data_IF_648531829691
#
_entry.id   IF_648531829691
#
_cell.length_a   1.000
_cell.length_b   1.000
_cell.length_c   1.000
_cell.angle_alpha   90.00
_cell.angle_beta   90.00
_cell.angle_gamma   90.00
#
_symmetry.space_group_name_H-M   'P 1'
#
loop_
_entity.id
_entity.type
_entity.pdbx_description
1 polymer ?
#
# COMPACT_ATOMS: atom_id res chain seq x y z
N UNK A 1 27.47 -3.71 -1.43
CA UNK A 1 26.36 -3.20 -1.06
C UNK A 1 26.58 -2.06 -2.83
N UNK A 2 25.40 -2.71 -3.54
CA UNK A 2 25.25 -2.11 -4.61
C UNK A 2 24.02 -0.73 -4.13
N UNK A 3 24.25 0.20 -4.73
CA UNK A 3 22.99 1.34 -4.56
C UNK A 3 22.60 1.68 -5.87
N UNK A 4 21.49 1.56 -5.87
CA UNK A 4 20.34 1.67 -7.23
C UNK A 4 19.56 3.24 -6.83
N UNK A 5 19.62 4.27 -7.37
CA UNK A 5 18.88 5.06 -6.83
C UNK A 5 17.69 5.60 -8.75
N UNK A 6 16.64 5.80 -8.38
CA UNK A 6 15.50 6.50 -9.13
C UNK A 6 15.13 7.37 -8.99
N UNK A 7 14.92 8.31 -9.48
CA UNK A 7 14.19 9.58 -9.69
C UNK A 7 12.76 9.84 -10.54
N UNK A 8 11.81 9.36 -10.07
CA UNK A 8 10.39 9.59 -11.15
C UNK A 8 9.60 11.03 -11.40
N UNK A 9 9.79 11.25 -12.11
CA UNK A 9 8.73 13.15 -12.70
C UNK A 9 7.55 11.93 -12.59
N UNK A 10 6.73 12.95 -12.56
CA UNK A 10 5.02 12.91 -13.45
C UNK A 10 5.18 13.58 -14.28
N UNK A 11 4.25 13.73 -15.18
CA UNK A 11 4.48 15.13 -16.75
C UNK A 11 2.93 14.64 -16.52
N UNK A 12 2.36 15.78 -16.72
CA UNK A 12 0.86 16.16 -16.87
C UNK A 12 0.87 17.52 -18.35
N UNK A 13 0.10 17.10 -19.10
CA UNK A 13 -0.30 17.92 -20.39
C UNK A 13 -1.28 18.59 -19.85
N UNK A 14 -0.83 20.08 -20.02
CA UNK A 14 -2.05 21.66 -20.37
C UNK A 14 -2.02 22.28 -19.28
N UNK A 15 -1.01 22.37 -17.89
CA UNK A 15 -0.78 23.57 -17.09
C UNK A 15 0.39 23.64 -16.45
N UNK A 16 1.18 24.54 -16.03
CA UNK A 16 2.26 24.36 -15.11
C UNK A 16 1.57 23.71 -13.60
N UNK A 17 1.37 22.30 -13.86
CA UNK A 17 1.12 21.99 -12.58
C UNK A 17 2.24 21.79 -11.79
N UNK A 18 3.02 22.18 -10.46
CA UNK A 18 4.30 21.76 -10.18
C UNK A 18 4.20 20.00 -10.41
N UNK A 19 5.82 20.20 -10.18
CA UNK A 19 6.17 18.61 -10.89
C UNK A 19 6.33 17.93 -9.24
N UNK A 20 5.82 16.71 -9.25
CA UNK A 20 6.26 15.84 -8.21
C UNK A 20 7.28 15.07 -8.30
N UNK A 21 8.02 15.22 -6.89
CA UNK A 21 9.09 14.43 -7.33
C UNK A 21 8.96 13.53 -5.89
N UNK A 22 9.58 11.92 -6.39
CA UNK A 22 9.69 11.07 -5.25
C UNK A 22 11.33 10.38 -5.09
N UNK A 23 11.63 10.39 -4.74
CA UNK A 23 13.45 9.45 -4.71
C UNK A 23 13.28 8.20 -4.16
N UNK A 24 13.21 7.01 -4.89
CA UNK A 24 13.60 5.47 -4.29
C UNK A 24 15.32 5.49 -4.14
N UNK A 25 15.50 4.63 -3.40
CA UNK A 25 16.91 3.98 -2.61
C UNK A 25 17.27 2.70 -2.61
N UNK A 26 17.72 2.03 -2.82
CA UNK A 26 17.61 0.40 -2.86
C UNK A 26 19.33 0.36 -2.15
N UNK A 27 19.53 -0.39 -0.92
CA UNK A 27 20.43 -1.02 -0.48
C UNK A 27 20.57 -2.68 -0.30
N UNK A 28 21.59 -3.29 -1.12
CA UNK A 28 21.52 -4.69 -1.02
C UNK A 28 22.46 -5.34 -0.05
N UNK A 29 22.18 -5.71 1.14
CA UNK A 29 23.14 -6.53 2.13
C UNK A 29 24.02 -7.54 1.79
N UNK A 30 24.98 -8.43 2.25
CA UNK A 30 25.56 -9.68 1.59
C UNK A 30 25.20 -10.70 1.86
N UNK A 31 23.57 -10.59 2.80
CA UNK A 31 22.96 -11.73 3.07
C UNK A 31 21.82 -11.94 2.16
N UNK A 32 21.68 -10.78 1.47
CA UNK A 32 20.66 -11.14 0.47
C UNK A 32 19.37 -9.81 0.65
N UNK A 33 19.08 -9.06 2.07
CA UNK A 33 17.81 -8.49 2.51
C UNK A 33 18.49 -7.27 1.15
N UNK A 34 17.48 -6.77 0.84
CA UNK A 34 17.11 -5.21 0.46
C UNK A 34 16.54 -3.75 0.97
N UNK A 35 17.48 -3.31 1.45
CA UNK A 35 16.69 -2.32 2.27
C UNK A 35 16.07 -1.51 1.10
N UNK A 36 14.82 -0.65 1.63
CA UNK A 36 14.04 0.32 0.47
C UNK A 36 14.14 1.31 1.32
N UNK A 37 14.13 2.58 1.04
CA UNK A 37 13.72 3.69 1.51
C UNK A 37 13.21 4.40 0.08
N UNK A 38 12.06 5.36 0.47
CA UNK A 38 11.58 6.10 -0.40
C UNK A 38 10.99 7.55 0.35
N UNK A 39 11.08 8.14 -0.60
CA UNK A 39 11.15 9.69 -0.23
C UNK A 39 10.47 10.82 -1.28
N UNK A 40 9.03 11.01 -0.29
CA UNK A 40 8.67 12.27 -1.51
C UNK A 40 8.87 13.76 -0.87
N UNK A 41 9.16 14.35 -2.06
CA UNK A 41 9.43 15.87 -1.27
C UNK A 41 8.23 16.72 -1.85
N UNK A 42 7.64 17.55 -0.58
CA UNK A 42 6.24 18.34 -0.29
C UNK A 42 6.80 18.92 -1.43
N UNK A 43 5.54 19.10 -2.26
CA UNK A 43 5.08 20.15 -3.50
C UNK A 43 3.54 20.79 -3.51
N UNK A 44 3.94 22.33 -3.11
CA UNK A 44 2.88 23.23 -3.10
C UNK A 44 2.11 23.29 -4.47
N UNK A 45 0.67 23.23 -4.14
CA UNK A 45 -0.28 23.58 -5.08
C UNK A 45 -0.56 21.95 -6.24
N UNK A 46 -0.77 21.17 -5.28
CA UNK A 46 -0.62 19.53 -5.67
C UNK A 46 -2.02 19.67 -5.10
N UNK A 47 -2.95 18.39 -5.19
CA UNK A 47 -4.27 17.82 -4.31
C UNK A 47 -3.51 16.82 -3.65
N UNK A 48 -4.09 16.66 -2.34
CA UNK A 48 -3.92 15.79 -1.61
C UNK A 48 -3.63 14.58 -2.12
N UNK A 49 -2.78 13.80 -1.94
CA UNK A 49 -2.50 12.60 -1.95
C UNK A 49 -3.38 11.58 -1.02
N UNK A 50 -3.86 10.31 -1.95
CA UNK A 50 -4.70 9.39 -1.83
C UNK A 50 -3.63 8.24 -1.07
N UNK A 51 -2.65 8.29 -1.41
CA UNK A 51 -1.74 7.14 -0.76
C UNK A 51 0.00 7.33 -1.19
N UNK A 52 0.84 6.97 -0.37
CA UNK A 52 2.10 7.30 -0.98
C UNK A 52 3.15 5.75 -0.39
N UNK A 53 3.69 4.96 -1.26
CA UNK A 53 4.37 3.82 -1.08
C UNK A 53 4.85 2.88 -1.88
N UNK A 54 4.67 1.47 -2.10
CA UNK A 54 5.46 1.02 -3.44
C UNK A 54 4.09 -0.09 -3.41
N UNK A 55 4.06 -0.69 -5.02
CA UNK A 55 3.30 -1.29 -5.16
C UNK A 55 4.32 -2.86 -5.50
N UNK A 56 4.19 -4.06 -4.78
CA UNK A 56 4.68 -5.10 -5.35
C UNK A 56 4.12 -6.50 -6.36
N UNK A 57 4.38 -6.44 -7.51
CA UNK A 57 3.17 -7.22 -8.38
C UNK A 57 3.81 -8.82 -8.45
N UNK A 58 3.74 -9.62 -7.49
CA UNK A 58 3.82 -11.19 -7.72
C UNK A 58 3.18 -12.03 -8.62
N UNK A 59 3.20 -13.42 -8.93
CA UNK A 59 2.84 -14.14 -9.45
C UNK A 59 1.44 -15.03 -8.61
N UNK A 60 0.13 -15.39 -8.85
CA UNK A 60 -0.84 -15.87 -8.38
C UNK A 60 -0.57 -16.58 -7.10
N UNK A 61 0.53 -17.91 -7.98
CA UNK A 61 0.98 -18.51 -6.51
C UNK A 61 1.65 -18.10 -5.21
N UNK A 62 1.69 -16.50 -5.31
CA UNK A 62 2.25 -16.07 -4.23
C UNK A 62 0.80 -15.50 -3.41
N UNK A 63 -0.34 -15.96 -2.89
CA UNK A 63 -1.49 -15.50 -2.41
C UNK A 63 -1.32 -16.03 -0.86
N UNK A 64 -0.59 -16.46 -0.03
CA UNK A 64 -1.07 -16.45 1.28
C UNK A 64 -0.09 -15.68 1.73
N UNK A 65 -0.42 -14.80 2.97
CA UNK A 65 -0.08 -14.15 3.66
C UNK A 65 -0.51 -14.10 4.94
N UNK A 66 0.65 -13.90 6.11
CA UNK A 66 0.92 -13.75 7.53
C UNK A 66 1.39 -12.47 7.72
N UNK A 67 0.93 -11.50 8.63
CA UNK A 67 1.50 -9.47 8.85
C UNK A 67 1.49 -9.76 10.62
N UNK A 68 1.92 -8.95 10.93
CA UNK A 68 1.76 -8.27 12.60
C UNK A 68 1.86 -6.85 12.33
N UNK A 69 0.68 -6.90 12.77
CA UNK A 69 -0.18 -5.27 12.58
C UNK A 69 -1.48 -5.41 13.55
N UNK A 70 -1.96 -4.18 13.15
CA UNK A 70 -3.73 -4.27 13.19
C UNK A 70 -4.81 -4.74 12.76
N UNK A 71 -5.57 -5.53 13.36
CA UNK A 71 -6.71 -6.93 12.26
C UNK A 71 -7.35 -7.22 13.21
N UNK A 72 -7.91 -8.14 12.48
CA UNK A 72 -7.82 -8.93 11.72
C UNK A 72 -8.10 -8.83 10.44
N UNK A 73 -9.30 -7.91 10.15
CA UNK A 73 -10.36 -7.22 9.14
C UNK A 73 -9.63 -5.74 8.87
N UNK A 74 -10.03 -5.28 7.86
CA UNK A 74 -9.54 -4.27 6.64
C UNK A 74 -9.82 -3.01 7.92
N UNK A 75 -8.66 -2.53 7.97
CA UNK A 75 -8.62 -0.44 8.99
C UNK A 75 -7.98 0.00 8.25
N UNK A 76 -8.07 1.20 8.69
CA UNK A 76 -7.84 2.79 8.04
C UNK A 76 -7.45 3.22 9.03
N UNK A 77 -6.65 4.77 8.82
CA UNK A 77 -6.37 5.37 10.06
C UNK A 77 -7.61 6.05 10.17
N UNK A 78 -8.86 6.34 10.21
CA UNK A 78 -10.13 6.67 9.87
C UNK A 78 -11.02 5.45 10.42
N UNK A 79 -11.04 4.42 10.27
CA UNK A 79 -11.60 3.35 10.87
C UNK A 79 -10.94 1.97 10.97
N UNK A 80 -10.57 2.06 12.95
CA UNK A 80 -9.85 0.82 13.19
C UNK A 80 -10.46 0.68 14.32
N UNK A 81 -10.93 1.26 15.03
CA UNK A 81 -11.55 1.76 16.55
C UNK A 81 -11.73 -0.22 17.15
N UNK A 82 -11.93 -1.06 16.39
CA UNK A 82 -12.44 -2.46 16.22
C UNK A 82 -11.17 -3.59 16.26
N UNK A 83 -10.08 -3.06 16.00
CA UNK A 83 -8.90 -3.64 15.53
C UNK A 83 -7.71 -3.61 16.74
N UNK A 84 -7.15 -5.00 16.53
CA UNK A 84 -5.92 -5.08 17.34
C UNK A 84 -5.22 -5.68 17.04
N UNK A 85 -3.77 -4.95 17.72
CA UNK A 85 -2.33 -5.63 17.24
C UNK A 85 -2.22 -7.05 17.63
N UNK A 86 -1.92 -7.95 16.44
CA UNK A 86 -1.79 -9.51 16.40
C UNK A 86 -1.09 -9.60 15.54
N UNK A 87 -0.62 -11.12 15.13
CA UNK A 87 0.04 -11.95 14.10
C UNK A 87 -1.19 -12.55 13.18
N UNK A 88 -1.96 -12.31 12.06
CA UNK A 88 -3.03 -12.74 11.45
C UNK A 88 -2.79 -12.91 9.97
N UNK A 89 -3.25 -14.21 9.36
CA UNK A 89 -2.89 -14.53 8.47
C UNK A 89 -4.25 -15.05 7.52
N UNK A 90 -4.19 -14.85 5.73
CA UNK A 90 -5.27 -14.81 4.92
C UNK A 90 -4.70 -15.20 3.66
N UNK A 91 -5.36 -14.99 2.42
CA UNK A 91 -5.29 -15.17 1.21
C UNK A 91 -5.77 -13.74 0.73
N UNK A 92 -4.87 -13.42 -0.31
CA UNK A 92 -4.73 -12.08 -1.24
C UNK A 92 -6.72 -12.03 -1.73
N UNK A 93 -7.20 -13.37 -2.16
CA UNK A 93 -8.65 -12.99 -2.84
C UNK A 93 -9.84 -13.22 -1.04
N UNK A 94 -9.24 -13.97 -0.28
CA UNK A 94 -10.07 -13.30 0.76
C UNK A 94 -9.93 -11.93 1.39
N UNK A 95 -9.19 -11.17 1.36
CA UNK A 95 -8.80 -9.92 1.87
C UNK A 95 -9.74 -8.91 0.71
N UNK A 96 -9.92 -9.90 -0.76
CA UNK A 96 -10.72 -8.50 -1.00
C UNK A 96 -12.14 -8.89 -0.84
N UNK A 97 -12.59 -7.18 -0.25
CA UNK A 97 -13.73 -7.36 0.29
C UNK A 97 -15.19 -6.63 -0.76
N UNK A 98 -16.05 -7.45 -0.26
CA UNK A 98 -17.37 -7.37 -1.19
C UNK A 98 -18.00 -6.39 -1.08
N UNK A 99 -17.36 -5.17 -1.85
CA UNK A 99 -18.21 -4.05 -1.93
C UNK A 99 -18.82 -4.25 -3.06
N UNK A 100 -20.11 -3.51 -3.46
CA UNK A 100 -20.80 -3.48 -4.61
C UNK A 100 -20.43 -3.00 -6.54
N UNK A 101 -19.79 -1.98 -5.93
CA UNK A 101 -18.29 -1.40 -6.55
C UNK A 101 -17.26 -1.90 -6.28
N UNK A 102 -16.11 -2.85 -7.27
CA UNK A 102 -15.31 -2.87 -6.85
C UNK A 102 -14.14 -1.73 -6.23
N UNK A 103 -13.41 -1.53 -5.53
CA UNK A 103 -12.87 -0.89 -4.92
C UNK A 103 -11.35 -1.31 -4.34
N UNK A 104 -10.25 -0.20 -4.29
CA UNK A 104 -9.25 -0.62 -2.82
C UNK A 104 -9.91 -0.82 -1.91
N UNK A 105 -9.12 -1.90 -1.02
CA UNK A 105 -9.66 -2.37 -0.06
C UNK A 105 -8.43 -3.17 0.70
N UNK A 106 -8.54 -3.87 1.75
CA UNK A 106 -8.12 -4.40 2.85
C UNK A 106 -6.69 -4.04 3.03
N UNK A 107 -6.38 -2.82 3.41
CA UNK A 107 -5.72 -2.58 4.50
C UNK A 107 -5.54 -3.01 5.77
N UNK A 108 -4.44 -2.46 6.11
CA UNK A 108 -3.99 -3.12 7.32
C UNK A 108 -3.25 -1.73 7.66
N UNK A 109 -3.39 -1.00 9.36
CA UNK A 109 -2.47 -0.41 9.75
C UNK A 109 -1.21 -0.77 11.00
N UNK A 110 -0.69 0.07 10.40
CA UNK A 110 0.66 -0.06 11.66
C UNK A 110 1.08 -1.85 11.48
N UNK A 111 1.19 -2.30 10.12
CA UNK A 111 2.17 -3.19 9.74
C UNK A 111 3.81 -3.20 10.80
N UNK A 112 4.03 -4.20 11.22
CA UNK A 112 5.43 -3.99 11.46
C UNK A 112 6.47 -5.15 10.87
N UNK A 113 5.77 -6.44 10.27
CA UNK A 113 6.10 -6.87 9.02
C UNK A 113 4.68 -7.85 8.45
N UNK A 114 5.46 -8.18 7.05
CA UNK A 114 4.25 -9.16 5.97
C UNK A 114 5.19 -9.64 5.69
N UNK A 115 4.53 -11.58 5.68
CA UNK A 115 4.77 -12.32 4.84
C UNK A 115 3.88 -12.59 3.68
N UNK A 116 4.27 -12.90 2.09
CA UNK A 116 3.87 -13.25 1.07
C UNK A 116 4.18 -14.20 0.50
N UNK A 117 3.53 -15.73 0.69
CA UNK A 117 4.10 -16.99 0.36
C UNK A 117 3.72 -17.92 -0.82
N UNK A 118 4.09 -18.64 -1.21
CA UNK A 118 3.63 -19.81 -2.24
C UNK A 118 2.63 -20.77 -1.11
N UNK A 119 2.25 -21.96 -1.45
CA UNK A 119 1.83 -23.09 -0.47
C UNK A 119 3.22 -23.64 0.14
N UNK A 120 4.35 -23.91 -0.28
CA UNK A 120 5.35 -24.64 0.00
C UNK A 120 5.85 -23.61 1.13
N UNK A 121 5.21 -21.67 1.67
CA UNK A 121 5.89 -21.08 2.39
C UNK A 121 7.29 -20.45 1.84
N UNK A 122 7.89 -20.70 0.54
CA UNK A 122 8.46 -19.86 -0.28
C UNK A 122 8.22 -18.45 -0.83
N UNK A 123 8.91 -16.69 -0.49
CA UNK A 123 8.05 -16.04 -1.02
C UNK A 123 8.80 -14.60 0.03
N UNK A 124 8.06 -14.00 -0.55
CA UNK A 124 9.23 -12.47 0.58
C UNK A 124 8.31 -11.94 1.84
N UNK A 125 9.05 -11.72 2.58
CA UNK A 125 9.15 -10.72 3.28
C UNK A 125 9.30 -9.39 3.77
N UNK A 126 8.46 -8.32 3.94
CA UNK A 126 8.50 -6.80 4.25
C UNK A 126 8.42 -6.52 6.19
N UNK A 127 9.65 -6.13 6.19
CA UNK A 127 9.50 -5.96 7.72
C UNK A 127 9.92 -4.09 7.95
N UNK A 128 9.37 -3.42 8.33
CA UNK A 128 9.29 -2.11 8.87
C UNK A 128 11.09 -1.95 9.57
N UNK A 129 11.70 -0.54 9.24
CA UNK A 129 13.11 -0.40 9.69
C UNK A 129 12.65 0.38 11.48
N UNK A 130 12.21 1.32 10.85
CA UNK A 130 11.48 1.93 12.08
C UNK A 130 10.05 1.92 12.85
N UNK A 131 9.42 3.00 11.62
CA UNK A 131 8.04 3.06 11.84
C UNK A 131 7.21 2.00 10.80
N UNK A 132 6.10 1.49 11.56
CA UNK A 132 5.45 1.08 11.04
C UNK A 132 4.55 1.33 9.91
N UNK A 133 4.32 0.41 8.86
CA UNK A 133 4.07 0.96 7.60
C UNK A 133 2.10 0.36 7.55
N UNK A 134 1.62 0.75 6.32
CA UNK A 134 0.38 0.56 6.32
C UNK A 134 0.63 -0.56 5.32
N UNK A 135 -0.30 -1.79 4.86
CA UNK A 135 0.05 -2.97 3.95
C UNK A 135 -1.71 -3.82 2.97
N UNK A 136 -1.51 -3.91 2.74
CA UNK A 136 -2.66 -4.59 1.57
C UNK A 136 -1.95 -6.13 0.35
N UNK A 137 -2.75 -6.81 0.95
CA UNK A 137 -2.59 -7.72 -0.02
C UNK A 137 -4.13 -8.47 -1.03
N UNK A 138 -4.13 -8.17 -2.30
CA UNK A 138 -5.04 -8.16 -3.17
C UNK A 138 -4.89 -9.12 -4.32
N UNK A 139 -5.82 -9.79 -4.96
CA UNK A 139 -5.50 -10.34 -6.01
C UNK A 139 -5.56 -8.99 -7.47
N UNK A 140 -5.57 -7.97 -7.06
CA UNK A 140 -5.98 -6.85 -8.34
C UNK A 140 -5.31 -5.82 -7.55
N UNK A 141 -4.84 -5.01 -8.99
CA UNK A 141 -4.70 -3.38 -8.37
C UNK A 141 -5.42 -2.52 -8.01
N UNK A 142 -5.50 -1.57 -7.60
CA UNK A 142 -6.42 -0.37 -7.42
C UNK A 142 -6.31 -0.04 -9.09
N UNK A 143 -6.03 -0.03 -9.63
CA UNK A 143 -6.01 0.47 -11.33
C UNK A 143 -7.23 -0.64 -11.56
N UNK A 144 -7.49 -1.74 -11.64
CA UNK A 144 -8.20 -2.71 -11.89
C UNK A 144 -9.42 -2.83 -11.15
N UNK A 145 -9.45 -2.33 -9.85
CA UNK A 145 -10.63 -2.80 -9.33
C UNK A 145 -11.46 -1.21 -9.41
N UNK A 146 -10.80 -0.02 -9.62
CA UNK A 146 -11.37 1.48 -9.71
C UNK A 146 -12.42 1.11 -11.54
N UNK A 147 -11.56 0.66 -12.20
CA UNK A 147 -11.99 0.38 -13.62
C UNK A 147 -13.14 -0.54 -13.42
N UNK A 148 -13.67 -1.66 -12.65
CA UNK A 148 -14.78 -2.34 -12.92
C UNK A 148 -15.98 -1.41 -12.12
N UNK A 149 -17.08 -1.71 -12.58
CA UNK A 149 -17.77 -1.36 -12.21
C UNK A 149 -19.06 -2.10 -11.42
N UNK A 150 -18.82 -3.35 -11.63
CA UNK A 150 -19.34 -4.90 -11.09
C UNK A 150 -18.41 -5.85 -10.87
N UNK A 151 -17.90 -6.58 -10.05
CA UNK A 151 -17.26 -7.48 -9.45
C UNK A 151 -17.52 -8.89 -10.35
N UNK A 152 -18.22 -8.62 -11.64
CA UNK A 152 -18.03 -9.90 -12.60
C UNK A 152 -17.22 -9.31 -13.68
N UNK A 153 -16.69 -7.73 -13.66
CA UNK A 153 -16.05 -7.12 -14.42
C UNK A 153 -14.53 -7.53 -14.12
N UNK A 154 -14.44 -7.60 -12.90
CA UNK A 154 -12.51 -7.84 -12.96
C UNK A 154 -12.01 -9.37 -13.67
N UNK A 155 -10.95 -8.72 -14.20
CA UNK A 155 -10.46 -10.11 -14.81
C UNK A 155 -9.70 -11.38 -14.31
N UNK A 156 -9.56 -12.13 -15.19
CA UNK A 156 -9.32 -13.55 -14.16
C UNK A 156 -7.96 -13.36 -13.39
N UNK A 157 -7.89 -13.13 -12.04
CA UNK A 157 -6.95 -13.24 -11.40
C UNK A 157 -5.47 -14.16 -11.78
N UNK A 158 -4.48 -13.40 -12.57
CA UNK A 158 -3.00 -13.88 -12.78
C UNK A 158 -1.67 -13.29 -11.54
N UNK A 159 -1.80 -12.64 -10.92
CA UNK A 159 -0.85 -11.63 -9.30
C UNK A 159 -1.64 -11.65 -8.59
N UNK A 160 -0.68 -11.40 -7.63
CA UNK A 160 -0.94 -10.92 -6.37
C UNK A 160 -0.51 -9.69 -5.88
N UNK A 161 -0.82 -8.48 -5.77
CA UNK A 161 -0.83 -7.22 -5.52
C UNK A 161 -0.47 -7.20 -3.62
N UNK A 162 0.68 -6.52 -3.55
CA UNK A 162 1.34 -6.11 -2.05
C UNK A 162 1.47 -4.53 -2.36
N UNK A 163 0.84 -3.98 -1.27
CA UNK A 163 1.12 -2.61 -0.90
C UNK A 163 1.84 -2.75 0.30
N UNK A 164 2.76 -1.76 0.12
CA UNK A 164 3.74 -1.10 1.50
C UNK A 164 3.05 0.44 1.18
N UNK A 165 2.76 0.93 2.02
CA UNK A 165 2.29 2.42 2.31
C UNK A 165 3.09 2.85 3.36
N UNK A 166 3.86 4.21 3.32
CA UNK A 166 3.80 5.02 4.44
C UNK A 166 2.57 5.67 4.83
N UNK A 167 1.96 5.76 4.27
CA UNK A 167 0.43 6.40 4.62
C UNK A 167 -0.17 6.32 4.02
N UNK A 168 -1.98 5.82 4.21
CA UNK A 168 -3.11 6.14 3.27
C UNK A 168 -4.15 6.96 3.66
N UNK A 169 -4.60 7.97 3.04
CA UNK A 169 -5.98 8.53 3.17
C UNK A 169 -6.99 7.79 3.96
N UNK A 170 -7.63 8.61 5.12
CA UNK A 170 -8.66 8.03 5.56
C UNK A 170 -9.96 7.99 4.61
N UNK A 171 -11.04 6.69 4.65
CA UNK A 171 -11.67 6.46 3.86
C UNK A 171 -13.08 6.57 4.30
N UNK A 172 -13.51 7.41 5.57
CA UNK A 172 -14.92 7.97 5.79
C UNK A 172 -14.84 8.98 6.24
N UNK A 173 -16.07 9.62 5.74
CA UNK A 173 -16.76 10.76 6.15
C UNK A 173 -18.19 10.45 7.25
N UNK A 174 -18.38 12.14 7.79
CA UNK A 174 -19.66 11.87 8.15
C UNK A 174 -21.17 11.54 7.82
N UNK A 175 -20.62 11.10 6.74
CA UNK A 175 -22.16 10.59 6.23
C UNK A 175 -21.79 9.69 4.56
N UNK A 176 -23.05 9.15 4.16
CA UNK A 176 -22.54 8.19 3.01
C UNK A 176 -22.94 8.76 2.25
N UNK A 177 -23.23 10.52 1.82
CA UNK A 177 -23.45 11.29 0.73
C UNK A 177 -22.53 12.04 -0.31
N UNK A 178 -20.93 11.67 0.50
CA UNK A 178 -20.00 12.41 -0.17
C UNK A 178 -19.28 13.08 0.76
N UNK A 179 -20.00 12.97 2.27
CA UNK A 179 -18.96 13.99 3.07
C UNK A 179 -17.32 13.85 3.10
N UNK A 180 -16.42 14.86 2.70
CA UNK A 180 -15.01 14.48 2.57
C UNK A 180 -14.45 13.96 3.96
N UNK A 181 -13.24 12.93 3.84
CA UNK A 181 -12.58 12.30 4.82
C UNK A 181 -11.87 13.65 5.94
N UNK A 182 -12.14 13.73 7.24
CA UNK A 182 -11.61 14.30 8.38
C UNK A 182 -10.12 15.29 7.87
N UNK A 183 -9.88 16.46 7.68
CA UNK A 183 -8.53 16.93 8.04
C UNK A 183 -7.59 16.09 8.37
N UNK A 184 -7.35 15.63 9.51
CA UNK A 184 -6.60 14.55 10.15
C UNK A 184 -6.03 13.63 9.65
N UNK A 185 -7.14 12.94 8.51
CA UNK A 185 -7.29 11.61 8.20
C UNK A 185 -6.52 11.78 6.37
N UNK A 186 -6.23 13.10 5.91
CA UNK A 186 -5.60 13.72 4.67
C UNK A 186 -4.45 13.62 4.53
N UNK A 187 -3.63 13.22 3.52
CA UNK A 187 -2.33 13.24 3.19
C UNK A 187 -1.96 14.81 2.31
N UNK A 188 -1.30 15.87 2.75
CA UNK A 188 -1.43 16.86 2.12
C UNK A 188 -0.34 16.97 1.66
N UNK A 189 -0.23 17.22 -0.14
CA UNK A 189 0.84 16.96 -0.72
C UNK A 189 2.08 18.30 -0.54
N UNK A 190 2.00 19.20 0.56
CA UNK A 190 2.94 20.12 0.61
C UNK A 190 4.04 19.76 1.59
N UNK A 191 3.55 18.41 2.34
CA UNK A 191 4.50 17.90 3.14
C UNK A 191 5.36 16.60 2.27
N UNK A 192 6.52 16.77 3.14
CA UNK A 192 7.58 15.87 2.86
C UNK A 192 7.12 14.12 3.28
N UNK A 193 6.97 13.15 2.68
CA UNK A 193 6.65 11.83 3.38
C UNK A 193 8.19 10.37 3.14
N UNK A 194 8.08 10.11 4.07
CA UNK A 194 8.99 8.81 3.79
C UNK A 194 8.64 7.94 4.27
N UNK A 195 9.34 6.56 3.98
CA UNK A 195 9.23 5.37 4.50
C UNK A 195 10.42 4.33 4.04
N UNK A 196 10.79 3.98 5.21
CA UNK A 196 12.16 3.21 5.08
C UNK A 196 11.78 1.35 5.64
N UNK A 197 11.95 -0.05 4.92
CA UNK A 197 11.79 -1.28 5.07
C UNK A 197 12.36 -1.93 4.20
N UNK A 198 12.79 -3.56 5.11
CA UNK A 198 13.41 -4.63 4.60
C UNK A 198 12.63 -5.33 3.63
N UNK A 199 13.09 -6.28 2.37
CA UNK A 199 12.57 -7.40 1.84
C UNK A 199 13.77 -8.38 1.70
N UNK A 200 13.34 -9.09 2.53
CA UNK A 200 13.73 -10.93 2.50
C UNK A 200 13.07 -11.88 2.03
N UNK A 201 13.82 -13.13 1.50
CA UNK A 201 13.42 -14.35 1.40
C UNK A 201 12.75 -15.09 2.27
#
# INVERSE_FOLDING_TARGET
>A
KVLLKETTGSHCFFTPIPKAYSTSSYVMSGDGVVHVHLLYKGTEGLPEIPAFGMDFKLKERYHNFEYYGYGPEENYVDRMEGARLGIFEGTAKVNLSNYLIPQECGNRVGTRWLKVTDEYGRGLQFTCEEIPFESSVLPYSAYELENALHQEELPKIHYTWVRILAKQMGVGGDDSWGAPVHEQYRIPSDKNLEIAFQVSK
#
